data_IF_689840616047
#
_entry.id   IF_689840616047
#
_cell.length_a   1.000
_cell.length_b   1.000
_cell.length_c   1.000
_cell.angle_alpha   90.00
_cell.angle_beta   90.00
_cell.angle_gamma   90.00
#
_symmetry.space_group_name_H-M   'P 1'
#
loop_
_entity.id
_entity.type
_entity.pdbx_description
1 polymer ?
#
# COMPACT_ATOMS: atom_id res chain seq x y z
N UNK A 1 29.49 -1.81 -4.40
CA UNK A 1 29.14 -0.77 -4.32
C UNK A 1 27.88 -0.69 -4.47
N UNK A 2 27.07 0.21 -3.18
CA UNK A 2 25.43 0.74 -3.05
C UNK A 2 25.95 1.72 -3.36
N UNK A 3 24.51 2.53 -4.34
CA UNK A 3 24.66 3.92 -4.81
C UNK A 3 24.22 4.55 -3.27
N UNK A 4 24.61 5.93 -3.59
CA UNK A 4 24.09 7.04 -2.83
C UNK A 4 22.55 7.01 -2.92
N UNK A 5 21.80 6.45 -1.88
CA UNK A 5 20.26 6.45 -1.79
C UNK A 5 19.61 5.40 -1.59
N UNK A 6 20.54 3.99 -1.79
CA UNK A 6 20.27 2.81 -1.01
C UNK A 6 20.40 2.56 0.20
N UNK A 7 19.82 1.55 1.10
CA UNK A 7 20.33 1.09 2.17
C UNK A 7 20.15 -0.81 2.09
N UNK A 8 20.88 -1.07 2.90
CA UNK A 8 21.58 -2.81 2.97
C UNK A 8 20.14 -3.25 3.52
N UNK A 9 19.40 -3.79 2.80
CA UNK A 9 18.23 -4.96 3.90
C UNK A 9 18.81 -6.24 4.05
N UNK A 10 18.85 -6.87 5.21
CA UNK A 10 19.32 -8.06 6.13
C UNK A 10 17.92 -9.00 5.81
N UNK A 11 18.28 -9.84 5.42
CA UNK A 11 16.79 -10.93 5.47
C UNK A 11 17.96 -12.33 6.50
N UNK A 12 17.47 -12.89 6.80
CA UNK A 12 17.38 -14.06 8.65
C UNK A 12 16.69 -15.34 8.00
N UNK A 13 17.00 -16.09 8.74
CA UNK A 13 15.59 -17.60 8.59
C UNK A 13 15.49 -17.53 7.30
N UNK A 14 16.39 -17.61 6.54
CA UNK A 14 15.52 -17.87 4.71
C UNK A 14 15.63 -19.34 4.63
N UNK A 15 14.20 -19.83 4.21
CA UNK A 15 13.82 -21.21 3.75
C UNK A 15 13.39 -21.08 2.68
N UNK A 16 13.79 -21.90 1.59
CA UNK A 16 13.59 -21.72 0.17
C UNK A 16 13.46 -23.32 -0.58
N UNK A 17 12.08 -23.80 -0.99
CA UNK A 17 12.14 -24.87 -1.49
C UNK A 17 11.29 -24.60 -2.97
N UNK A 18 12.54 -25.00 -3.86
CA UNK A 18 12.36 -24.76 -5.27
C UNK A 18 11.88 -26.46 -5.76
N UNK A 19 10.80 -26.84 -6.49
CA UNK A 19 10.20 -27.84 -7.38
C UNK A 19 10.25 -28.11 -8.46
N UNK A 20 10.64 -28.96 -9.00
CA UNK A 20 10.52 -29.17 -10.21
C UNK A 20 11.00 -27.96 -11.37
N UNK A 21 12.54 -27.35 -11.31
CA UNK A 21 13.60 -26.66 -11.78
C UNK A 21 13.97 -27.51 -13.19
N UNK A 22 13.57 -27.43 -14.28
CA UNK A 22 14.15 -28.37 -15.50
C UNK A 22 15.48 -27.48 -16.20
N UNK A 23 16.23 -27.65 -16.60
CA UNK A 23 17.61 -27.32 -17.40
C UNK A 23 17.77 -28.38 -18.91
N UNK A 24 18.20 -27.57 -19.81
CA UNK A 24 17.40 -25.63 -19.65
C UNK A 24 16.14 -25.46 -19.52
N UNK A 25 15.63 -24.45 -19.44
CA UNK A 25 14.59 -24.19 -18.76
C UNK A 25 13.49 -24.85 -20.28
N UNK A 26 12.49 -25.49 -19.28
CA UNK A 26 11.33 -25.96 -20.37
C UNK A 26 10.14 -25.03 -20.07
N UNK A 27 9.10 -25.58 -20.60
CA UNK A 27 7.81 -25.38 -20.70
C UNK A 27 6.97 -25.78 -19.31
N UNK A 28 7.80 -26.60 -18.37
CA UNK A 28 7.20 -27.24 -17.42
C UNK A 28 7.22 -25.97 -15.89
N UNK A 29 6.18 -26.22 -15.23
CA UNK A 29 6.22 -25.29 -14.23
C UNK A 29 7.01 -25.84 -13.09
N UNK A 30 7.78 -24.71 -13.00
CA UNK A 30 8.72 -24.86 -11.54
C UNK A 30 7.64 -24.35 -10.22
N UNK A 31 7.80 -24.62 -9.50
CA UNK A 31 7.22 -24.31 -8.07
C UNK A 31 7.65 -23.81 -6.91
N UNK A 32 7.61 -22.95 -6.59
CA UNK A 32 8.61 -22.35 -5.43
C UNK A 32 7.85 -21.91 -3.95
N UNK A 33 8.39 -21.96 -2.96
CA UNK A 33 8.59 -21.23 -1.91
C UNK A 33 9.29 -20.87 -0.91
N UNK A 34 9.15 -19.55 -1.21
CA UNK A 34 10.12 -18.77 0.09
C UNK A 34 9.72 -18.33 1.49
N UNK A 35 10.29 -18.34 2.35
CA UNK A 35 9.81 -17.46 3.56
C UNK A 35 11.60 -16.98 4.09
N UNK A 36 11.19 -15.63 4.83
CA UNK A 36 12.56 -14.83 5.18
C UNK A 36 11.66 -14.11 6.21
N UNK A 37 12.76 -13.90 7.36
CA UNK A 37 12.79 -12.99 8.52
C UNK A 37 13.27 -12.01 8.35
N UNK A 38 12.83 -10.43 8.23
CA UNK A 38 13.27 -8.97 8.01
C UNK A 38 13.87 -8.59 9.11
N UNK A 39 14.86 -8.28 9.76
CA UNK A 39 15.11 -7.73 11.08
C UNK A 39 15.18 -6.09 10.73
N UNK A 40 14.68 -5.02 11.54
CA UNK A 40 14.21 -3.97 11.28
C UNK A 40 14.94 -2.80 12.23
N UNK A 41 16.15 -3.33 12.02
CA UNK A 41 16.85 -2.10 12.87
C UNK A 41 16.67 -2.00 14.49
N UNK A 42 16.48 -1.39 15.64
CA UNK A 42 15.80 -1.15 16.81
C UNK A 42 14.16 -1.39 16.62
N UNK A 43 13.80 -1.89 15.54
CA UNK A 43 12.17 -2.42 16.05
C UNK A 43 12.42 -3.95 16.90
N UNK A 44 11.42 -3.93 18.05
CA UNK A 44 11.59 -5.55 18.48
C UNK A 44 10.78 -6.28 17.72
N UNK A 45 9.75 -5.96 16.69
CA UNK A 45 9.06 -6.99 15.57
C UNK A 45 10.03 -6.80 14.86
N UNK A 46 10.18 -8.44 14.74
CA UNK A 46 10.78 -9.05 13.10
C UNK A 46 9.83 -9.00 11.90
N UNK A 47 10.11 -8.61 10.97
CA UNK A 47 8.89 -8.55 9.77
C UNK A 47 9.34 -10.25 9.23
N UNK A 48 7.94 -10.78 8.60
CA UNK A 48 8.24 -12.25 8.15
C UNK A 48 7.57 -11.93 6.26
N UNK A 49 8.11 -12.68 5.56
CA UNK A 49 7.97 -12.42 4.29
C UNK A 49 7.59 -13.63 3.98
N UNK A 50 6.29 -14.26 2.92
CA UNK A 50 6.07 -15.09 2.82
C UNK A 50 6.38 -15.26 1.52
N UNK A 51 6.54 -16.14 0.05
CA UNK A 51 6.27 -15.71 -1.08
C UNK A 51 6.09 -17.67 -1.41
N UNK A 52 5.10 -17.78 -2.65
CA UNK A 52 4.62 -19.25 -2.99
C UNK A 52 4.38 -18.76 -4.24
N UNK A 53 4.57 -19.81 -5.26
CA UNK A 53 3.75 -19.84 -6.73
C UNK A 53 4.45 -20.79 -7.49
N UNK A 54 4.50 -20.28 -9.26
CA UNK A 54 4.44 -21.08 -9.83
C UNK A 54 5.25 -20.08 -10.89
N UNK A 55 6.19 -20.68 -11.85
CA UNK A 55 6.87 -19.97 -12.88
C UNK A 55 7.06 -20.91 -14.07
N UNK A 56 6.45 -20.44 -15.12
CA UNK A 56 6.92 -21.14 -16.44
C UNK A 56 8.07 -20.17 -17.02
N UNK A 57 9.51 -20.94 -16.88
CA UNK A 57 10.72 -19.86 -16.87
C UNK A 57 10.71 -19.82 -18.51
N UNK A 58 10.41 -20.51 -19.63
CA UNK A 58 10.04 -20.20 -20.52
C UNK A 58 9.09 -19.13 -21.66
N UNK A 59 7.87 -19.44 -20.86
CA UNK A 59 7.11 -18.05 -21.29
C UNK A 59 7.33 -17.21 -20.41
N UNK A 60 7.67 -17.32 -19.29
CA UNK A 60 7.38 -16.24 -18.01
C UNK A 60 6.58 -16.27 -17.33
N UNK A 61 5.34 -17.16 -17.65
CA UNK A 61 3.97 -17.11 -16.82
C UNK A 61 3.85 -17.19 -15.59
N UNK A 62 3.25 -16.39 -14.86
CA UNK A 62 3.78 -16.52 -13.15
C UNK A 62 2.69 -16.10 -12.69
N UNK A 63 2.54 -17.30 -11.73
CA UNK A 63 1.45 -17.17 -10.50
C UNK A 63 1.13 -17.24 -9.31
N UNK A 64 1.86 -16.05 -8.57
CA UNK A 64 2.57 -15.83 -6.93
C UNK A 64 1.61 -15.15 -6.00
N UNK A 65 1.81 -15.88 -4.87
CA UNK A 65 1.15 -14.92 -3.50
C UNK A 65 2.34 -14.57 -3.16
N UNK A 66 2.30 -13.50 -2.41
CA UNK A 66 3.48 -12.86 -1.40
C UNK A 66 2.58 -12.68 -0.26
N UNK A 67 2.99 -12.59 0.90
CA UNK A 67 2.57 -12.49 1.90
C UNK A 67 3.64 -11.48 3.00
N UNK A 68 3.36 -10.53 3.35
CA UNK A 68 4.27 -9.80 4.30
C UNK A 68 3.86 -9.44 5.44
N UNK A 69 4.25 -9.09 6.62
CA UNK A 69 3.41 -8.94 7.84
C UNK A 69 4.74 -8.06 8.60
N UNK A 70 4.25 -7.19 9.19
CA UNK A 70 4.88 -6.07 10.49
C UNK A 70 6.27 -5.63 9.98
N UNK A 71 6.38 -5.15 8.27
CA UNK A 71 7.02 -4.04 7.78
C UNK A 71 6.79 -2.75 8.22
N UNK A 72 8.00 -2.52 9.38
CA UNK A 72 7.89 -0.96 9.98
C UNK A 72 8.75 0.08 8.75
N UNK A 73 7.60 0.68 8.25
CA UNK A 73 7.47 1.58 7.33
C UNK A 73 8.69 2.71 7.56
N UNK A 74 8.79 3.05 8.56
CA UNK A 74 9.61 3.97 9.07
C UNK A 74 11.66 3.63 8.82
N UNK A 75 11.62 1.90 8.93
CA UNK A 75 13.16 1.43 8.37
C UNK A 75 13.20 1.64 6.80
N UNK A 76 12.23 1.80 6.14
CA UNK A 76 12.11 1.79 4.42
C UNK A 76 11.66 3.52 3.96
N UNK A 77 12.11 4.56 4.96
CA UNK A 77 11.74 5.90 4.65
C UNK A 77 12.53 6.14 3.83
N UNK A 78 14.25 5.80 3.16
CA UNK A 78 14.85 6.15 2.08
C UNK A 78 13.88 5.78 1.13
N UNK A 79 13.45 4.65 0.45
CA UNK A 79 12.61 4.43 -0.51
C UNK A 79 11.34 5.36 -0.57
N UNK A 80 10.44 5.35 0.63
CA UNK A 80 9.08 5.86 0.27
C UNK A 80 9.20 7.56 0.65
N UNK A 81 10.50 8.14 0.84
CA UNK A 81 10.54 9.11 0.29
C UNK A 81 10.66 10.14 -1.03
N UNK A 82 10.67 9.21 -1.97
CA UNK A 82 10.32 9.68 -3.28
C UNK A 82 8.76 9.52 -3.69
N UNK A 83 8.07 9.13 -3.17
CA UNK A 83 6.42 9.11 -2.78
C UNK A 83 6.00 9.81 -2.15
N UNK A 84 6.34 10.17 -0.85
CA UNK A 84 5.32 11.44 0.05
C UNK A 84 6.39 12.12 0.59
N UNK A 85 6.31 13.43 1.10
CA UNK A 85 7.19 14.18 1.92
C UNK A 85 7.25 13.96 2.73
N UNK A 86 5.76 13.47 3.67
CA UNK A 86 5.69 13.10 5.20
C UNK A 86 6.71 12.13 5.77
N UNK A 87 7.41 12.47 6.65
CA UNK A 87 8.23 11.57 7.77
C UNK A 87 7.32 10.99 8.47
N UNK A 88 7.52 9.54 7.98
CA UNK A 88 6.77 8.31 9.08
C UNK A 88 7.40 8.53 9.92
N UNK A 89 6.64 8.77 11.55
CA UNK A 89 7.41 8.45 12.99
C UNK A 89 7.31 6.81 13.34
N UNK A 90 5.88 6.40 13.36
CA UNK A 90 5.76 4.91 13.73
C UNK A 90 4.61 4.49 12.48
N UNK A 91 4.75 3.33 11.84
CA UNK A 91 3.54 2.15 11.41
C UNK A 91 4.23 1.65 10.78
N UNK A 92 3.11 0.07 10.34
CA UNK A 92 3.35 -1.24 10.30
C UNK A 92 2.64 -1.55 8.85
N UNK A 93 3.35 -2.28 8.36
CA UNK A 93 2.32 -2.67 6.92
C UNK A 93 2.29 -4.43 7.04
N UNK A 94 1.16 -4.47 6.83
CA UNK A 94 1.00 -6.03 6.55
C UNK A 94 0.27 -5.97 4.65
N UNK A 95 0.79 -7.15 4.30
CA UNK A 95 0.42 -6.94 2.72
C UNK A 95 0.14 -8.70 2.22
N UNK A 96 -0.94 -8.58 1.35
CA UNK A 96 -1.41 -9.41 1.00
C UNK A 96 -1.35 -9.42 -0.96
N UNK A 97 -0.67 -9.97 -1.76
CA UNK A 97 -0.39 -9.39 -2.88
C UNK A 97 -0.42 -11.38 -4.12
N UNK A 98 -1.13 -11.19 -5.14
CA UNK A 98 -1.23 -12.11 -5.64
C UNK A 98 -1.22 -11.41 -6.84
N UNK A 99 0.07 -11.91 -7.89
CA UNK A 99 0.62 -11.92 -9.08
C UNK A 99 0.38 -12.61 -10.15
N UNK A 100 -0.45 -12.36 -10.80
CA UNK A 100 -0.17 -13.27 -12.32
C UNK A 100 0.02 -12.42 -13.35
N UNK A 101 1.28 -13.18 -14.38
CA UNK A 101 1.52 -12.91 -15.39
C UNK A 101 1.15 -13.77 -16.62
N UNK A 102 0.66 -13.63 -17.56
CA UNK A 102 -0.23 -14.68 -18.43
C UNK A 102 -0.04 -13.73 -19.73
N UNK A 103 1.22 -14.29 -20.90
CA UNK A 103 1.17 -13.84 -21.84
C UNK A 103 1.49 -12.42 -22.18
N UNK A 104 2.40 -12.06 -21.61
CA UNK A 104 2.87 -10.87 -20.62
C UNK A 104 1.47 -9.45 -20.16
N UNK A 105 0.81 -9.81 -19.81
CA UNK A 105 -0.10 -9.52 -18.99
C UNK A 105 -0.26 -9.55 -18.12
N UNK A 106 0.08 -9.10 -17.08
CA UNK A 106 0.25 -8.70 -15.78
C UNK A 106 -0.89 -8.21 -15.13
N UNK A 107 -1.40 -8.91 -13.79
CA UNK A 107 -2.61 -8.67 -13.13
C UNK A 107 -1.80 -8.51 -11.86
N UNK A 108 -1.81 -7.62 -11.17
CA UNK A 108 -1.59 -7.62 -9.50
C UNK A 108 -2.64 -7.03 -8.71
N UNK A 109 -2.93 -7.69 -7.49
CA UNK A 109 -4.31 -7.76 -6.60
C UNK A 109 -3.72 -7.41 -4.81
N UNK A 110 -3.66 -6.56 -4.69
CA UNK A 110 -2.41 -6.38 -3.10
C UNK A 110 -3.67 -5.67 -2.23
N UNK A 111 -4.48 -6.36 -1.10
CA UNK A 111 -4.73 -6.20 0.42
C UNK A 111 -3.46 -5.27 0.98
N UNK A 112 -3.50 -4.17 1.53
CA UNK A 112 -2.42 -3.58 2.46
C UNK A 112 -2.89 -2.83 3.55
N UNK A 113 -2.57 -3.29 4.82
CA UNK A 113 -2.96 -2.31 6.40
C UNK A 113 -1.88 -1.94 6.83
N UNK A 114 -2.32 -0.44 6.86
CA UNK A 114 -1.17 0.13 8.00
C UNK A 114 -1.64 0.33 9.09
N UNK A 115 -0.98 -0.39 9.90
CA UNK A 115 -1.18 0.40 11.69
C UNK A 115 -0.62 0.78 12.23
N UNK A 116 -0.99 1.67 13.42
CA UNK A 116 -0.25 2.85 14.28
C UNK A 116 0.55 3.84 13.21
N UNK A 117 0.36 4.23 12.54
CA UNK A 117 0.51 5.69 11.64
C UNK A 117 0.67 6.47 12.85
N UNK A 118 2.08 7.27 12.85
CA UNK A 118 2.39 8.32 13.30
C UNK A 118 3.29 8.93 12.53
N UNK A 119 3.66 10.17 12.30
CA UNK A 119 4.63 10.91 11.30
C UNK A 119 5.56 12.02 12.07
N UNK A 120 6.46 11.97 12.30
CA UNK A 120 6.98 13.17 13.07
C UNK A 120 6.78 14.06 12.54
N UNK A 121 6.56 15.19 13.45
CA UNK A 121 6.07 16.76 13.07
C UNK A 121 6.06 17.08 11.73
N UNK A 122 4.79 17.22 11.64
CA UNK A 122 4.27 18.32 9.83
C UNK A 122 4.42 19.34 10.07
N UNK A 123 4.87 20.04 9.15
CA UNK A 123 4.29 21.47 8.71
C UNK A 123 3.03 21.10 8.22
N UNK A 124 2.36 22.21 8.02
CA UNK A 124 0.81 22.16 6.93
C UNK A 124 1.07 22.21 5.74
N UNK A 125 1.91 22.57 5.51
CA UNK A 125 2.17 21.74 3.99
C UNK A 125 2.68 20.34 3.79
N UNK A 126 2.79 19.57 4.23
CA UNK A 126 3.68 18.47 3.83
C UNK A 126 2.03 17.75 3.11
N UNK A 127 2.52 16.77 1.95
CA UNK A 127 1.40 16.11 1.69
C UNK A 127 1.73 14.51 1.36
N UNK A 128 0.59 14.05 1.48
CA UNK A 128 0.44 12.83 1.43
C UNK A 128 0.07 12.06 -0.02
N UNK A 129 1.10 11.85 -1.17
CA UNK A 129 0.13 11.24 -2.37
C UNK A 129 -0.91 12.31 -3.14
N UNK A 130 -0.17 13.88 -2.40
CA UNK A 130 -0.44 15.23 -2.95
C UNK A 130 -1.96 15.45 -2.47
N UNK A 131 -2.11 15.43 -1.12
CA UNK A 131 -3.41 15.88 -0.41
C UNK A 131 -2.56 16.24 0.88
N UNK A 132 -3.14 16.75 1.64
CA UNK A 132 -2.60 17.82 3.06
C UNK A 132 -2.77 16.68 4.15
N UNK A 133 -1.67 16.63 4.80
CA UNK A 133 -1.79 15.20 5.78
C UNK A 133 -2.97 15.21 6.53
N UNK A 134 -3.28 16.21 7.59
CA UNK A 134 -4.51 16.79 8.45
C UNK A 134 -5.62 16.08 7.46
N UNK A 135 -6.09 16.43 6.47
CA UNK A 135 -6.94 16.04 5.51
C UNK A 135 -7.02 14.64 5.39
N UNK A 136 -5.84 13.76 4.91
CA UNK A 136 -5.86 12.41 4.86
C UNK A 136 -5.90 11.33 5.87
N UNK A 137 -5.31 12.40 7.43
CA UNK A 137 -5.42 11.12 8.63
C UNK A 137 -7.02 11.44 9.25
N UNK A 138 -7.68 12.51 8.92
CA UNK A 138 -9.54 12.44 9.06
C UNK A 138 -10.22 11.31 8.03
N UNK A 139 -9.45 10.75 6.97
CA UNK A 139 -10.99 10.14 6.40
C UNK A 139 -9.65 8.84 6.30
N UNK A 140 -8.61 8.47 6.39
CA UNK A 140 -8.11 7.23 6.14
C UNK A 140 -8.30 6.17 7.38
N UNK A 141 -8.10 7.24 8.82
CA UNK A 141 -8.35 6.32 9.84
C UNK A 141 -9.43 5.75 10.51
N UNK A 142 -9.96 4.17 10.58
CA UNK A 142 -10.82 3.93 11.20
C UNK A 142 -10.75 4.18 12.60
N UNK A 143 -12.01 3.49 13.59
CA UNK A 143 -11.58 3.92 14.74
C UNK A 143 -10.70 3.72 15.59
N UNK A 144 -9.69 2.60 15.10
CA UNK A 144 -8.84 2.27 15.51
C UNK A 144 -7.33 2.68 15.03
N UNK A 145 -7.18 3.39 13.99
CA UNK A 145 -5.94 4.32 13.72
C UNK A 145 -5.30 3.37 12.33
N UNK A 146 -6.26 2.56 12.25
CA UNK A 146 -5.75 1.81 10.93
C UNK A 146 -6.13 2.20 9.49
N UNK A 147 -5.15 2.16 8.53
CA UNK A 147 -5.50 2.60 7.05
C UNK A 147 -5.13 1.39 6.24
N UNK A 148 -6.54 1.04 5.52
CA UNK A 148 -6.80 -0.53 4.49
C UNK A 148 -7.29 -0.02 3.04
N UNK A 149 -5.77 -0.36 1.96
CA UNK A 149 -5.65 -0.15 0.95
C UNK A 149 -5.96 -1.25 -0.26
N UNK A 150 -6.91 -1.26 -0.89
CA UNK A 150 -6.95 -2.63 -2.09
C UNK A 150 -6.29 -1.70 -2.97
N UNK A 151 -5.38 -2.24 -4.15
CA UNK A 151 -4.48 -2.33 -5.04
C UNK A 151 -5.12 -3.33 -6.49
N UNK A 152 -5.93 -2.71 -7.37
CA UNK A 152 -6.14 -3.89 -8.46
C UNK A 152 -5.42 -2.91 -10.13
N UNK A 153 -4.19 -3.76 -10.25
CA UNK A 153 -3.52 -2.94 -11.62
C UNK A 153 -3.46 -4.14 -12.36
N UNK A 154 -3.56 -3.30 -13.34
CA UNK A 154 -3.09 -4.86 -14.74
C UNK A 154 -2.40 -3.14 -15.83
N UNK A 155 -1.77 -4.39 -16.77
CA UNK A 155 -0.66 -4.20 -17.46
C UNK A 155 -0.20 -5.16 -18.38
N UNK A 156 0.31 -4.60 -19.01
CA UNK A 156 0.74 -5.56 -20.55
C UNK A 156 2.86 -5.33 -20.23
N UNK A 157 3.56 -6.04 -19.99
CA UNK A 157 4.88 -5.99 -19.42
C UNK A 157 5.79 -5.81 -20.89
N UNK A 158 5.33 -6.09 -22.25
CA UNK A 158 5.53 -5.65 -23.29
C UNK A 158 5.54 -3.88 -23.77
N UNK A 159 4.17 -3.74 -23.30
CA UNK A 159 3.89 -2.20 -23.51
C UNK A 159 5.49 -1.23 -22.32
N UNK A 160 6.40 -0.36 -23.50
CA UNK A 160 7.24 0.43 -22.74
C UNK A 160 6.62 1.93 -22.91
N UNK A 161 5.80 2.01 -23.16
CA UNK A 161 4.91 3.45 -23.18
C UNK A 161 4.45 3.83 -21.92
N UNK A 162 4.06 2.70 -20.94
CA UNK A 162 3.82 3.37 -19.33
C UNK A 162 4.83 2.69 -18.61
N UNK A 163 5.58 3.49 -17.55
CA UNK A 163 5.84 2.84 -16.40
C UNK A 163 4.87 2.13 -15.56
N UNK A 164 5.80 1.20 -15.20
CA UNK A 164 4.83 0.03 -13.96
C UNK A 164 4.45 0.97 -12.66
N UNK A 165 5.17 2.04 -12.35
CA UNK A 165 5.33 2.94 -11.40
C UNK A 165 4.13 3.43 -11.35
N UNK A 166 4.11 4.38 -12.08
CA UNK A 166 2.77 5.01 -12.78
C UNK A 166 1.14 4.28 -12.56
N UNK A 167 1.47 3.45 -13.15
CA UNK A 167 0.07 1.88 -12.77
C UNK A 167 -0.34 1.84 -11.59
N UNK A 168 0.81 1.41 -10.48
CA UNK A 168 0.72 1.08 -9.49
C UNK A 168 0.48 2.46 -8.62
N UNK A 169 0.82 4.04 -8.64
CA UNK A 169 0.74 5.00 -7.96
C UNK A 169 -0.89 5.47 -8.45
N UNK A 170 -1.22 5.33 -9.79
CA UNK A 170 -2.59 5.68 -10.08
C UNK A 170 -3.91 4.90 -9.14
N UNK A 171 -3.66 3.23 -9.04
CA UNK A 171 -4.20 2.51 -8.34
C UNK A 171 -3.93 2.65 -6.94
N UNK A 172 -2.59 2.96 -6.07
CA UNK A 172 -3.02 3.47 -4.61
C UNK A 172 -3.85 5.33 -4.97
N UNK A 173 -3.75 5.36 -5.58
CA UNK A 173 -4.86 7.25 -5.63
C UNK A 173 -6.59 6.79 -5.88
N UNK A 174 -6.69 5.33 -6.24
CA UNK A 174 -7.90 5.79 -7.14
C UNK A 174 -8.46 4.95 -5.28
N UNK A 175 -7.81 3.68 -4.71
CA UNK A 175 -7.59 3.04 -3.74
C UNK A 175 -8.11 4.06 -2.56
N UNK A 176 -7.12 4.99 -2.68
CA UNK A 176 -7.31 6.45 -1.16
C UNK A 176 -8.62 6.99 -1.60
N UNK A 177 -9.12 7.53 -3.03
CA UNK A 177 -9.91 7.82 -3.29
C UNK A 177 -11.81 7.03 -2.85
N UNK A 178 -11.68 5.60 -3.03
CA UNK A 178 -12.28 5.37 -2.28
C UNK A 178 -13.23 4.75 -0.82
N UNK A 179 -11.85 4.64 -0.36
CA UNK A 179 -11.93 5.08 1.30
C UNK A 179 -12.00 6.33 1.35
N UNK A 180 -12.08 7.05 1.12
CA UNK A 180 -12.49 8.30 1.36
C UNK A 180 -13.96 8.96 1.50
N UNK A 181 -14.19 8.34 -0.17
CA UNK A 181 -16.16 8.66 -0.11
C UNK A 181 -16.51 7.25 0.31
N UNK A 182 -16.18 6.46 0.54
CA UNK A 182 -16.61 5.41 1.79
C UNK A 182 -17.08 5.95 2.90
N UNK A 183 -15.93 6.68 3.36
CA UNK A 183 -16.16 7.33 4.87
C UNK A 183 -16.54 8.52 4.95
N UNK A 184 -16.54 9.10 4.12
CA UNK A 184 -17.91 10.41 3.91
C UNK A 184 -19.08 10.33 4.45
N UNK A 185 -19.66 9.13 3.78
CA UNK A 185 -20.80 8.35 3.99
C UNK A 185 -20.83 7.90 5.91
N UNK A 186 -20.09 7.39 6.01
CA UNK A 186 -19.68 7.47 7.93
C UNK A 186 -19.60 8.63 8.36
N UNK A 187 -18.79 9.47 8.11
CA UNK A 187 -18.36 10.68 8.97
C UNK A 187 -20.31 11.68 8.66
N UNK A 188 -20.90 11.72 7.81
CA UNK A 188 -22.35 12.09 7.37
C UNK A 188 -22.73 10.87 8.84
N UNK A 189 -22.77 10.06 8.58
CA UNK A 189 -24.10 9.65 9.66
C UNK A 189 -23.36 9.51 10.57
N UNK A 190 -22.22 9.65 11.38
CA UNK A 190 -21.56 10.03 12.41
C UNK A 190 -21.46 11.56 12.91
N UNK A 191 -21.92 12.34 11.76
CA UNK A 191 -22.63 13.36 12.31
C UNK A 191 -23.86 13.90 13.00
N UNK A 192 -25.00 13.28 11.73
CA UNK A 192 -26.31 13.11 11.74
C UNK A 192 -26.10 12.26 13.39
N UNK A 193 -25.63 11.75 13.69
CA UNK A 193 -26.53 10.75 14.71
C UNK A 193 -25.80 11.31 15.94
N UNK A 194 -24.79 11.88 16.18
CA UNK A 194 -24.42 13.45 17.11
C UNK A 194 -25.21 14.41 16.78
N UNK A 195 -25.77 14.60 16.09
CA UNK A 195 -26.84 15.58 15.93
C UNK A 195 -28.24 15.04 16.61
N UNK A 196 -27.89 13.59 16.62
CA UNK A 196 -29.66 13.42 17.18
C UNK A 196 -29.73 12.99 18.83
N UNK A 197 -28.18 13.17 19.03
CA UNK A 197 -27.95 12.41 20.53
C UNK A 197 -27.44 13.87 21.29
N UNK A 198 -27.37 14.74 21.04
CA UNK A 198 -27.20 16.06 21.37
C UNK A 198 -27.67 17.39 21.34
N UNK A 199 -29.05 16.98 20.50
CA UNK A 199 -30.27 18.07 20.37
C UNK A 199 -29.77 19.72 19.76
N UNK A 200 -27.82 19.67 19.72
CA UNK A 200 -27.77 21.02 18.91
C UNK A 200 -27.49 21.10 17.67
N UNK A 201 -28.45 22.04 17.40
CA UNK A 201 -28.45 22.37 15.59
C UNK A 201 -26.79 23.07 15.17
N UNK A 202 -25.94 22.16 14.17
CA UNK A 202 -24.98 22.49 13.60
C UNK A 202 -25.49 22.73 12.76
N UNK A 203 -25.18 24.22 12.27
CA UNK A 203 -25.37 25.21 11.40
C UNK A 203 -24.85 24.01 9.91
N UNK A 204 -25.84 23.83 8.92
CA UNK A 204 -25.34 23.46 7.69
C UNK A 204 -24.71 23.69 6.56
N UNK A 205 -24.36 25.28 6.80
CA UNK A 205 -23.38 25.62 5.88
C UNK A 205 -21.76 25.42 5.86
N UNK A 206 -21.34 24.64 7.41
CA UNK A 206 -20.21 24.35 7.40
C UNK A 206 -19.94 22.76 7.07
N UNK A 207 -20.85 21.86 7.48
CA UNK A 207 -20.79 20.61 6.93
C UNK A 207 -20.79 20.68 5.06
N UNK A 208 -21.57 21.46 4.64
CA UNK A 208 -21.98 21.86 3.21
C UNK A 208 -20.78 22.57 2.49
N UNK A 209 -19.60 23.41 3.36
CA UNK A 209 -18.90 23.66 3.04
C UNK A 209 -17.56 23.04 2.91
N UNK A 210 -17.49 22.33 3.92
CA UNK A 210 -16.18 20.84 3.87
C UNK A 210 -16.38 19.89 3.06
N UNK A 211 -18.28 19.67 2.50
CA UNK A 211 -18.48 18.91 1.56
C UNK A 211 -17.91 19.14 0.05
N UNK A 212 -18.09 20.15 -0.26
CA UNK A 212 -17.28 21.20 -1.09
C UNK A 212 -16.69 21.24 -1.65
N UNK A 213 -15.33 21.87 -0.15
CA UNK A 213 -14.33 21.46 -0.97
C UNK A 213 -13.85 19.94 -0.52
N UNK A 214 -14.74 19.15 -0.50
CA UNK A 214 -13.95 17.62 -0.65
C UNK A 214 -14.25 17.23 -1.68
N UNK A 215 -15.42 17.76 -3.17
CA UNK A 215 -15.66 17.56 -3.78
C UNK A 215 -15.13 18.48 -5.19
N UNK A 216 -14.70 19.11 -4.67
CA UNK A 216 -13.57 20.13 -5.64
C UNK A 216 -12.20 19.54 -5.26
N UNK A 217 -11.47 18.99 -4.33
CA UNK A 217 -10.47 17.77 -4.62
C UNK A 217 -10.32 16.97 -5.76
N UNK A 218 -11.12 16.36 -5.67
CA UNK A 218 -11.45 15.63 -7.00
C UNK A 218 -11.94 15.59 -8.51
N UNK A 219 -12.11 16.70 -8.75
CA UNK A 219 -12.39 17.35 -10.17
C UNK A 219 -11.27 17.74 -10.86
N UNK A 220 -10.08 16.25 -10.84
CA UNK A 220 -9.34 16.38 -11.53
C UNK A 220 -9.20 14.56 -12.34
#
# INVERSE_FOLDING_TARGET
DVQEGGFVIALNEIDATIDNIALPFSDDKTFYKISARLPQGHDPRTAEVKISGRTQFKTMDTDANIIAQGISLPYFEPYYRQVTQAAIGSAYLDSRISLLIERNDLRLNADLEISQLVFRAYESENQIFGLHVDELLSFLRDRSGRLKLQIDARWNIADRSMKARDIIRKSIERSLKKTMIGNVGNILENALQKISEQGTKINGDNLEEKIKKLKGLFKT
#
